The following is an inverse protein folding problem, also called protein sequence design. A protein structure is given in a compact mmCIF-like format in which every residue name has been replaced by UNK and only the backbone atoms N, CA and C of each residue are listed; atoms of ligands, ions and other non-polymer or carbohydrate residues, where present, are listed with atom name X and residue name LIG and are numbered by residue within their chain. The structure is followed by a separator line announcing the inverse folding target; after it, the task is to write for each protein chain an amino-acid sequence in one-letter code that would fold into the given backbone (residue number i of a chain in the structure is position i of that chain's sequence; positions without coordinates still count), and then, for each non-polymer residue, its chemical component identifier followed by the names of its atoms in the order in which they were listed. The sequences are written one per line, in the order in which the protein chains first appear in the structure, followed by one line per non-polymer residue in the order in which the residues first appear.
data_IF_104706523851
#
_entry.id   IF_104706523851
#
_cell.length_a   1.000
_cell.length_b   1.000
_cell.length_c   1.000
_cell.angle_alpha   90.00
_cell.angle_beta   90.00
_cell.angle_gamma   90.00
#
_symmetry.space_group_name_H-M   'P 1'
#
loop_
_entity.id
_entity.type
_entity.pdbx_description
1 polymer ?
#
# COMPACT_ATOMS: atom_id res chain seq x y z
N UNK A 1 1.84 2.75 7.98
CA UNK A 1 2.35 3.32 8.58
C UNK A 1 2.32 3.83 9.54
N UNK A 2 2.63 4.31 10.84
CA UNK A 2 2.34 5.60 11.72
C UNK A 2 0.56 5.54 11.98
N UNK A 3 0.08 6.28 11.92
CA UNK A 3 -1.61 6.44 12.48
C UNK A 3 -2.40 6.19 11.95
N UNK A 4 -2.25 5.40 10.37
CA UNK A 4 -3.06 4.84 9.53
C UNK A 4 -3.09 3.47 9.95
N UNK A 5 -2.33 2.62 10.71
CA UNK A 5 -2.55 1.19 11.41
C UNK A 5 -4.02 1.11 11.08
N UNK A 6 -4.19 1.69 12.21
CA UNK A 6 -5.68 1.85 12.90
C UNK A 6 -6.99 1.19 11.11
N UNK A 7 -6.47 2.00 10.01
CA UNK A 7 -7.16 1.91 8.82
C UNK A 7 -6.68 0.52 8.46
N UNK A 8 -5.50 0.12 8.66
CA UNK A 8 -5.27 -0.38 8.20
C UNK A 8 -5.93 -2.14 8.32
N UNK A 9 -5.71 -1.97 9.76
CA UNK A 9 -6.67 -3.25 10.58
C UNK A 9 -7.99 -3.23 9.88
N UNK A 10 -8.73 -1.97 10.44
CA UNK A 10 -10.40 -2.19 9.92
C UNK A 10 -10.43 -2.38 8.35
N UNK A 11 -9.49 -2.09 7.62
CA UNK A 11 -9.74 -2.38 6.04
C UNK A 11 -9.48 -3.96 5.87
N UNK A 12 -8.65 -4.71 6.80
CA UNK A 12 -8.34 -6.29 6.75
C UNK A 12 -9.74 -6.91 7.24
N UNK A 13 -10.45 -6.49 8.21
CA UNK A 13 -11.22 -6.89 8.34
C UNK A 13 -12.69 -6.50 7.69
N UNK A 14 -12.80 -5.91 7.08
CA UNK A 14 -13.69 -5.43 5.83
C UNK A 14 -13.67 -6.16 4.69
N UNK A 15 -11.92 -6.37 4.16
CA UNK A 15 -11.60 -7.75 3.06
C UNK A 15 -12.01 -8.85 3.61
N UNK A 16 -12.06 -9.30 4.85
CA UNK A 16 -12.34 -10.51 4.68
C UNK A 16 -14.02 -10.81 5.11
N UNK A 17 -14.72 -9.87 5.95
CA UNK A 17 -15.83 -10.08 6.05
C UNK A 17 -17.08 -9.41 5.02
N UNK A 18 -16.36 -8.79 3.86
CA UNK A 18 -17.39 -8.29 2.93
C UNK A 18 -17.23 -9.01 1.77
N UNK A 19 -15.56 -9.82 1.64
CA UNK A 19 -15.15 -9.91 -0.01
C UNK A 19 -14.64 -11.49 0.71
N UNK A 20 -14.65 -11.83 1.84
CA UNK A 20 -13.36 -13.48 1.41
C UNK A 20 -12.39 -13.63 1.08
N UNK A 21 -11.62 -12.05 1.31
CA UNK A 21 -9.99 -12.24 1.26
C UNK A 21 -9.46 -11.75 2.31
N UNK A 22 -8.66 -12.78 2.48
CA UNK A 22 -7.29 -12.79 3.79
C UNK A 22 -6.01 -12.02 2.93
N UNK A 23 -5.70 -11.44 4.60
CA UNK A 23 -4.88 -10.65 3.81
C UNK A 23 -3.47 -10.32 4.91
N UNK A 24 -2.19 -10.72 4.48
CA UNK A 24 -0.78 -10.40 5.34
C UNK A 24 -0.91 -8.89 5.51
N UNK A 25 -0.18 -8.98 7.00
CA UNK A 25 -0.25 -6.90 7.60
C UNK A 25 0.90 -7.08 8.02
N UNK A 26 1.72 -5.88 7.37
CA UNK A 26 3.20 -5.32 8.25
C UNK A 26 3.43 -4.43 8.79
N UNK A 27 3.50 -3.71 9.85
CA UNK A 27 4.09 -2.53 9.95
C UNK A 27 4.96 -1.97 10.05
N UNK A 28 5.36 -1.08 8.87
CA UNK A 28 6.47 -0.17 8.63
C UNK A 28 6.75 0.62 9.46
N UNK A 29 7.79 0.32 10.18
CA UNK A 29 8.58 1.28 11.10
C UNK A 29 9.09 2.97 10.64
N UNK A 30 9.84 2.45 9.51
CA UNK A 30 10.78 3.53 8.29
C UNK A 30 10.80 2.99 7.40
N UNK A 31 10.36 3.34 6.19
CA UNK A 31 10.34 3.28 4.88
C UNK A 31 12.01 3.63 4.44
N UNK A 32 12.27 4.64 4.72
CA UNK A 32 13.45 5.25 4.28
C UNK A 32 14.91 4.41 4.85
N UNK A 33 14.60 4.11 6.08
CA UNK A 33 15.61 2.90 6.48
C UNK A 33 15.72 1.48 6.23
N UNK A 34 14.34 0.92 5.52
CA UNK A 34 14.21 -0.33 4.24
C UNK A 34 14.77 -0.06 3.63
N UNK A 35 14.45 1.39 3.16
CA UNK A 35 15.14 1.61 1.09
C UNK A 35 16.41 1.45 1.53
N UNK A 36 17.23 2.41 2.16
CA UNK A 36 18.41 2.38 2.39
C UNK A 36 19.57 1.13 2.53
N UNK A 37 18.96 0.44 3.53
CA UNK A 37 19.50 -0.74 3.96
C UNK A 37 19.20 -1.91 2.43
N UNK A 38 18.08 -1.72 1.53
CA UNK A 38 18.08 -2.60 0.65
C UNK A 38 19.20 -1.75 -0.42
N UNK A 39 19.32 -0.35 -0.81
CA UNK A 39 20.30 -0.12 -1.62
C UNK A 39 21.50 -0.22 -1.27
N UNK A 40 21.92 -0.68 -0.03
CA UNK A 40 23.53 -0.84 0.49
C UNK A 40 23.75 -2.28 -0.22
N UNK A 41 22.78 -3.03 0.02
CA UNK A 41 22.78 -4.80 -0.23
C UNK A 41 22.85 -4.82 -1.73
N UNK A 42 22.05 -4.10 -2.65
CA UNK A 42 22.49 -3.83 -3.76
C UNK A 42 23.51 -3.36 -4.37
N UNK A 43 23.85 -2.15 -3.65
CA UNK A 43 25.52 -1.77 -4.35
C UNK A 43 26.65 -3.24 -3.93
N UNK A 44 25.89 -3.43 -3.00
CA UNK A 44 27.58 -4.54 -2.48
C UNK A 44 27.37 -5.77 -3.63
N UNK A 45 26.02 -5.82 -3.97
CA UNK A 45 26.04 -7.22 -4.89
C UNK A 45 26.43 -6.93 -6.07
N UNK A 46 26.23 -5.57 -6.60
CA UNK A 46 26.47 -5.41 -7.91
C UNK A 46 28.49 -5.05 -7.75
N UNK A 47 28.56 -4.81 -6.49
CA UNK A 47 30.50 -4.42 -6.97
C UNK A 47 30.83 -6.34 -6.38
N UNK A 48 30.21 -7.36 -5.80
CA UNK A 48 30.79 -8.44 -5.86
C UNK A 48 30.08 -9.26 -6.28
N UNK A 49 29.83 -9.54 -7.95
CA UNK A 49 29.35 -10.74 -8.54
C UNK A 49 29.74 -11.95 -8.26
N UNK A 50 30.89 -12.23 -7.81
CA UNK A 50 31.72 -13.26 -7.55
C UNK A 50 31.02 -14.09 -6.15
N UNK A 51 30.65 -13.54 -5.40
CA UNK A 51 29.98 -13.79 -4.15
C UNK A 51 28.57 -13.99 -3.94
N UNK A 52 28.48 -14.44 -3.10
CA UNK A 52 27.06 -15.16 -2.54
C UNK A 52 26.16 -13.91 -2.41
N UNK A 53 25.46 -14.09 -2.98
CA UNK A 53 24.36 -12.23 -2.97
C UNK A 53 23.88 -12.82 -1.91
N UNK A 54 23.78 -10.63 -1.10
CA UNK A 54 22.93 -10.91 0.22
C UNK A 54 22.01 -10.31 -0.02
N UNK A 55 21.05 -10.46 0.93
CA UNK A 55 19.30 -10.17 1.13
C UNK A 55 19.42 -9.10 1.85
N UNK A 56 18.34 -8.41 1.45
CA UNK A 56 18.04 -7.50 2.29
C UNK A 56 16.96 -7.64 3.50
N UNK A 57 16.77 -6.92 4.36
CA UNK A 57 15.52 -7.14 5.08
C UNK A 57 14.39 -7.69 4.73
N UNK A 58 14.04 -6.66 3.72
CA UNK A 58 12.59 -6.80 2.82
C UNK A 58 12.91 -8.29 2.53
N UNK A 59 13.77 -8.41 1.41
CA UNK A 59 13.62 -9.55 0.34
C UNK A 59 13.52 -10.98 1.33
N UNK A 60 14.15 -10.81 2.77
CA UNK A 60 14.12 -11.89 3.97
C UNK A 60 12.40 -12.63 4.20
N UNK A 61 12.04 -11.28 4.83
CA UNK A 61 10.79 -11.41 5.00
C UNK A 61 9.64 -10.93 4.05
N UNK A 62 9.76 -10.72 3.06
CA UNK A 62 8.48 -10.98 1.88
C UNK A 62 9.03 -11.96 0.67
N UNK A 63 10.22 -12.40 0.76
CA UNK A 63 10.31 -13.34 -0.31
C UNK A 63 9.40 -14.83 -0.71
N UNK A 64 8.54 -15.10 0.54
CA UNK A 64 7.51 -16.06 0.23
C UNK A 64 6.42 -15.47 -0.26
N UNK A 65 5.89 -14.18 -0.82
CA UNK A 65 4.61 -13.35 -0.65
C UNK A 65 4.84 -12.79 -2.10
N UNK A 66 4.69 -13.59 -3.13
CA UNK A 66 4.41 -13.16 -4.35
C UNK A 66 3.21 -12.59 -4.51
N UNK A 67 2.61 -11.87 -3.77
CA UNK A 67 1.05 -11.36 -3.87
C UNK A 67 1.16 -9.45 -4.16
N UNK A 68 -0.21 -9.02 -4.68
CA UNK A 68 -0.35 -7.78 -4.99
C UNK A 68 -0.13 -6.93 -3.36
N UNK A 69 0.73 -5.83 -3.37
CA UNK A 69 0.92 -5.38 -1.83
C UNK A 69 -0.01 -3.63 -2.12
N UNK A 70 -0.58 -3.83 -1.10
CA UNK A 70 -0.95 -1.97 -0.89
C UNK A 70 -0.27 -1.24 0.47
N UNK A 71 0.52 -0.56 0.12
CA UNK A 71 1.27 0.22 1.04
C UNK A 71 0.48 1.60 1.69
N UNK A 72 0.34 1.94 2.83
CA UNK A 72 -0.60 2.77 3.07
C UNK A 72 0.11 4.11 4.06
N UNK A 73 0.52 5.13 3.97
CA UNK A 73 1.30 6.35 5.03
C UNK A 73 0.36 7.80 4.96
N UNK A 74 0.39 8.26 6.45
CA UNK A 74 -0.32 9.49 6.44
C UNK A 74 0.96 10.34 5.61
N UNK A 75 1.73 10.15 4.57
CA UNK A 75 2.78 10.78 3.99
C UNK A 75 2.21 10.89 2.23
N UNK A 76 2.62 11.86 1.33
CA UNK A 76 2.91 11.36 0.21
C UNK A 76 3.20 10.08 -0.15
N UNK A 77 2.35 9.52 -1.20
CA UNK A 77 2.85 8.01 -1.78
C UNK A 77 3.69 7.81 -1.68
N UNK A 78 5.12 9.27 -2.06
CA UNK A 78 6.28 8.88 -3.00
C UNK A 78 7.06 8.36 -1.67
N UNK A 79 6.94 8.44 -0.42
CA UNK A 79 7.52 7.82 1.18
C UNK A 79 7.46 6.37 1.15
N UNK A 80 6.42 6.08 0.91
CA UNK A 80 6.29 4.62 0.83
C UNK A 80 6.57 3.80 -0.77
N UNK A 81 6.26 4.21 -1.71
CA UNK A 81 7.21 4.26 -3.44
C UNK A 81 8.21 3.83 -3.21
N UNK A 82 9.30 4.40 -1.86
CA UNK A 82 10.74 4.08 -2.02
C UNK A 82 11.13 2.73 -1.97
N UNK A 83 10.51 1.85 -1.09
CA UNK A 83 10.68 0.28 -1.12
C UNK A 83 10.31 -0.25 -2.36
N UNK A 84 8.90 -0.09 -2.89
CA UNK A 84 8.60 -0.70 -4.00
C UNK A 84 9.68 -1.44 -4.87
N UNK A 85 10.45 -0.79 -5.42
CA UNK A 85 11.44 -2.08 -5.81
C UNK A 85 11.93 -2.99 -4.97
N UNK A 86 12.06 -3.74 -3.75
CA UNK A 86 12.58 -4.37 -3.21
C UNK A 86 11.56 -5.56 -2.89
N UNK A 87 10.00 -4.84 -3.22
CA UNK A 87 8.80 -5.74 -2.58
C UNK A 87 8.95 -6.90 -3.70
N UNK A 88 8.55 -8.40 -3.35
CA UNK A 88 8.09 -8.75 -4.85
C UNK A 88 6.63 -8.47 -5.06
N UNK A 89 6.37 -8.34 -6.27
CA UNK A 89 5.38 -8.64 -6.56
C UNK A 89 4.49 -7.22 -7.02
N UNK A 90 2.99 -6.86 -7.69
CA UNK A 90 2.45 -5.86 -8.15
C UNK A 90 2.31 -5.32 -6.50
N UNK A 91 2.96 -3.64 -6.65
CA UNK A 91 3.11 -2.74 -5.35
C UNK A 91 2.26 -1.31 -5.80
N UNK A 92 1.69 -0.82 -4.56
CA UNK A 92 0.73 0.05 -4.93
C UNK A 92 0.59 1.19 -3.42
N UNK A 93 0.88 2.39 -3.80
CA UNK A 93 0.99 2.95 -2.77
C UNK A 93 -0.34 4.33 -2.55
N UNK A 94 -0.98 4.30 -1.69
CA UNK A 94 -1.71 5.39 -1.10
C UNK A 94 -1.32 6.18 -0.13
N UNK A 95 -1.62 7.49 0.19
CA UNK A 95 -0.64 8.75 0.54
C UNK A 95 -1.48 10.11 0.64
N UNK A 96 -0.99 11.21 0.93
CA UNK A 96 -1.64 11.94 1.17
C UNK A 96 -1.03 13.44 0.48
N UNK A 97 -1.42 12.67 -0.62
CA UNK A 97 -0.76 14.02 -1.92
C UNK A 97 -1.60 14.84 -1.47
N UNK A 98 -0.90 16.08 -1.67
CA UNK A 98 -1.78 17.43 -2.24
C UNK A 98 -1.29 18.79 -0.92
N UNK A 99 -2.59 19.60 -1.16
CA UNK A 99 -2.32 20.62 0.50
C UNK A 99 -3.14 20.32 1.42
N UNK A 100 -2.86 20.48 2.46
CA UNK A 100 -3.39 20.45 3.70
C UNK A 100 -4.28 21.17 3.97
N UNK A 101 -5.63 20.71 5.03
CA UNK A 101 -6.84 21.23 5.39
C UNK A 101 -7.21 21.44 6.44
N UNK A 102 -7.76 22.24 6.92
CA UNK A 102 -8.94 22.21 8.25
C UNK A 102 -10.08 21.27 8.17
N UNK A 103 -9.79 20.08 8.92
CA UNK A 103 -11.06 19.39 9.01
C UNK A 103 -10.70 18.17 10.08
N UNK A 104 -12.21 17.33 10.26
CA UNK A 104 -11.81 16.76 11.12
C UNK A 104 -10.68 15.10 10.80
N UNK A 105 -10.42 14.66 11.24
CA UNK A 105 -9.19 12.97 10.60
C UNK A 105 -10.19 12.36 9.67
N UNK A 106 -10.93 11.78 10.59
CA UNK A 106 -11.96 10.97 9.24
C UNK A 106 -11.90 11.55 7.64
N UNK A 107 -12.70 12.98 8.12
CA UNK A 107 -12.86 13.47 6.37
C UNK A 107 -11.35 13.60 5.77
N UNK A 108 -10.22 13.98 6.65
CA UNK A 108 -9.17 14.51 5.78
C UNK A 108 -8.80 12.84 5.34
N UNK A 109 -8.80 11.77 6.27
CA UNK A 109 -8.66 9.90 4.90
C UNK A 109 -8.65 10.34 4.26
N UNK A 110 -10.56 10.30 4.01
CA UNK A 110 -11.34 10.13 3.30
C UNK A 110 -10.91 11.11 1.82
N UNK A 111 -10.64 12.40 2.53
CA UNK A 111 -10.52 12.77 1.16
C UNK A 111 -9.39 12.73 0.41
N UNK A 112 -7.73 12.29 1.51
CA UNK A 112 -6.71 11.96 0.61
C UNK A 112 -6.70 10.36 -0.24
N UNK A 113 -7.80 9.85 0.35
CA UNK A 113 -7.88 8.36 -0.01
C UNK A 113 -7.27 7.41 0.25
N UNK A 114 -6.83 7.45 1.94
CA UNK A 114 -6.12 6.86 2.71
C UNK A 114 -6.80 6.10 3.89
N UNK A 115 -8.28 6.03 4.07
CA UNK A 115 -9.35 5.68 4.99
C UNK A 115 -9.18 3.59 4.70
N UNK A 116 -9.71 3.26 5.00
CA UNK A 116 -9.93 1.84 5.28
C UNK A 116 -11.07 1.80 3.91
N UNK A 117 -11.92 2.30 3.52
CA UNK A 117 -12.45 2.03 2.33
C UNK A 117 -11.50 1.75 1.13
N UNK A 118 -10.38 3.35 0.98
CA UNK A 118 -9.51 3.38 0.15
C UNK A 118 -8.44 2.39 -0.22
N UNK A 119 -8.42 2.02 0.83
CA UNK A 119 -7.52 0.30 1.00
C UNK A 119 -8.18 -0.70 0.51
N UNK A 120 -9.66 -1.06 0.78
CA UNK A 120 -10.54 -2.00 0.15
C UNK A 120 -10.44 -2.38 -1.21
N UNK A 121 -10.78 -1.05 -1.59
CA UNK A 121 -10.71 -0.46 -3.18
C UNK A 121 -9.42 -0.83 -3.43
N UNK A 122 -8.18 -0.53 -3.62
CA UNK A 122 -7.07 -0.52 -3.46
C UNK A 122 -6.28 -2.11 -3.66
N UNK A 123 -7.19 -3.20 -3.21
CA UNK A 123 -6.99 -4.24 -3.04
C UNK A 123 -7.59 -5.17 -3.79
N UNK A 124 -8.98 -5.10 -3.70
CA UNK A 124 -9.16 -5.41 -5.20
C UNK A 124 -9.07 -5.18 -6.21
N UNK A 125 -8.76 -3.75 -6.29
CA UNK A 125 -8.19 -3.32 -8.01
C UNK A 125 -6.98 -4.31 -8.00
N UNK A 126 -6.29 -4.17 -6.92
CA UNK A 126 -5.15 -5.20 -7.71
C UNK A 126 -4.83 -6.28 -7.54
N UNK A 127 -5.89 -7.07 -6.85
CA UNK A 127 -6.20 -8.56 -7.52
C UNK A 127 -6.71 -8.50 -8.63
N UNK A 128 -8.02 -8.08 -8.97
CA UNK A 128 -8.45 -8.11 -10.64
C UNK A 128 -7.77 -7.62 -11.57
N UNK A 129 -6.00 -6.97 -11.22
CA UNK A 129 -5.17 -6.81 -12.29
C UNK A 129 -4.27 -8.08 -12.36
N UNK A 130 -4.05 -8.62 -11.10
CA UNK A 130 -3.89 -10.03 -11.44
C UNK A 130 -4.68 -11.04 -11.55
N UNK A 131 -5.28 -11.10 -12.17
CA UNK A 131 -6.67 -11.70 -13.09
C UNK A 131 -7.12 -12.74 -11.53
N UNK A 132 -6.60 -12.43 -10.51
CA UNK A 132 -7.49 -13.04 -9.17
C UNK A 132 -8.92 -13.18 -8.89
N UNK A 133 -9.72 -11.81 -9.38
CA UNK A 133 -10.77 -11.90 -9.12
C UNK A 133 -11.48 -11.00 -10.51
N UNK A 134 -12.82 -10.78 -10.55
CA UNK A 134 -13.36 -10.16 -11.28
C UNK A 134 -13.50 -9.17 -11.13
N UNK A 135 -13.06 -8.00 -12.33
CA UNK A 135 -13.28 -6.48 -12.42
C UNK A 135 -14.69 -5.74 -11.65
N UNK A 136 -15.70 -6.36 -11.54
CA UNK A 136 -16.78 -5.94 -11.33
C UNK A 136 -16.95 -5.66 -10.01
N UNK A 137 -16.10 -6.63 -9.18
CA UNK A 137 -15.65 -6.65 -7.82
C UNK A 137 -15.75 -5.07 -6.98
N UNK A 138 -15.01 -4.12 -8.21
CA UNK A 138 -14.52 -3.07 -7.77
C UNK A 138 -15.64 -2.11 -7.95
N UNK A 139 -16.39 -2.26 -8.92
CA UNK A 139 -17.43 -1.29 -8.92
C UNK A 139 -18.44 -1.35 -7.82
N UNK A 140 -18.48 -3.05 -7.60
CA UNK A 140 -19.52 -3.62 -6.01
C UNK A 140 -18.99 -2.57 -4.98
N UNK A 141 -17.37 -2.39 -4.54
CA UNK A 141 -17.01 -2.13 -3.73
C UNK A 141 -17.16 -0.43 -3.48
N UNK A 142 -17.12 0.31 -4.72
CA UNK A 142 -17.55 1.86 -4.83
C UNK A 142 -19.08 2.11 -4.33
N UNK A 143 -19.52 0.87 -4.55
CA UNK A 143 -21.27 1.13 -4.65
C UNK A 143 -21.46 1.36 -3.29
N UNK A 144 -20.87 0.09 -2.72
CA UNK A 144 -21.05 -0.45 -1.15
C UNK A 144 -20.73 0.23 -0.03
N UNK A 145 -19.53 0.91 -0.22
CA UNK A 145 -18.91 2.25 0.86
C UNK A 145 -19.09 3.46 0.26
N UNK A 146 -20.00 3.73 -0.82
CA UNK A 146 -20.13 5.14 -0.80
C UNK A 146 -19.14 6.33 -1.76
N UNK A 147 -18.41 5.53 -2.18
CA UNK A 147 -17.16 6.45 -2.87
C UNK A 147 -17.18 6.90 -3.81
N UNK A 148 -17.47 8.40 -3.82
CA UNK A 148 -17.64 8.78 -4.98
C UNK A 148 -16.26 9.16 -6.32
N UNK A 149 -16.61 8.69 -7.42
CA UNK A 149 -15.83 8.65 -8.49
C UNK A 149 -14.90 9.49 -8.74
N UNK A 150 -16.02 11.08 -8.60
CA UNK A 150 -16.35 11.82 -9.66
C UNK A 150 -15.71 13.33 -8.69
N UNK A 151 -14.81 12.79 -7.20
CA UNK A 151 -14.36 13.93 -6.16
C UNK A 151 -13.68 14.03 -7.03
N UNK A 152 -12.91 15.36 -6.32
CA UNK A 152 -11.64 16.12 -7.02
C UNK A 152 -10.38 15.84 -6.87
N UNK A 153 -9.51 15.22 -7.22
CA UNK A 153 -7.98 15.00 -6.76
C UNK A 153 -7.56 15.55 -5.73
N UNK A 154 -6.80 15.12 -4.72
CA UNK A 154 -6.30 16.05 -3.45
C UNK A 154 -5.49 16.63 -3.92
N UNK A 155 -4.76 16.61 -4.90
CA UNK A 155 -3.27 17.39 -5.50
C UNK A 155 -4.11 18.33 -6.39
N UNK A 156 -5.36 18.57 -6.64
CA UNK A 156 -5.84 19.65 -8.07
C UNK A 156 -6.33 21.24 -7.25
N UNK A 157 -6.61 20.57 -5.63
CA UNK A 157 -7.87 21.41 -5.03
C UNK A 157 -6.97 21.75 -3.47
#
# INVERSE_FOLDING_TARGET
SGPLMTEVLKAADLLHQDWEIDVGIWCVTSFSELRREAEEVERWNLLHPDKKQRKSHLERKLKNYKVPTVAVSDYVKMVSEQIAPYVPGPYYALGTDGFGRSETRENLRHFFEVDRYYIVLAGIRALALAGKIKKTKMQEAVKKYKIDPEKPSPITV
#
